data_IF_935645934891
#
_entry.id   IF_935645934891
#
_cell.length_a   1.000
_cell.length_b   1.000
_cell.length_c   1.000
_cell.angle_alpha   90.00
_cell.angle_beta   90.00
_cell.angle_gamma   90.00
#
_symmetry.space_group_name_H-M   'P 1'
#
loop_
_entity.id
_entity.type
_entity.pdbx_description
1 polymer ?
#
# COMPACT_ATOMS: atom_id res chain seq x y z
N UNK A 1 -0.08 -1.26 -31.08
CA UNK A 1 0.99 -0.96 -30.58
C UNK A 1 2.06 -1.32 -29.54
N UNK A 2 2.31 -2.52 -29.16
CA UNK A 2 3.56 -3.67 -28.45
C UNK A 2 4.22 -2.20 -27.24
N UNK A 3 3.99 -2.33 -26.13
CA UNK A 3 4.73 -0.93 -25.71
C UNK A 3 6.01 -1.88 -25.14
N UNK A 4 7.25 -1.41 -25.40
CA UNK A 4 8.15 -1.67 -25.10
C UNK A 4 8.28 -2.84 -24.08
N UNK A 5 9.24 -3.88 -24.32
CA UNK A 5 9.35 -4.85 -23.09
C UNK A 5 9.81 -4.03 -21.31
N UNK A 6 10.67 -3.28 -21.53
CA UNK A 6 10.85 -3.07 -20.85
C UNK A 6 10.52 -1.85 -19.52
N UNK A 7 9.47 -1.08 -20.03
CA UNK A 7 8.61 -0.51 -19.63
C UNK A 7 7.51 -1.47 -18.57
N UNK A 8 6.96 -2.60 -19.16
CA UNK A 8 6.71 -3.39 -18.28
C UNK A 8 7.47 -4.12 -17.05
N UNK A 9 8.50 -4.30 -17.45
CA UNK A 9 9.65 -5.14 -16.88
C UNK A 9 9.88 -4.04 -15.25
N UNK A 10 10.11 -3.05 -15.70
CA UNK A 10 10.10 -1.61 -15.17
C UNK A 10 8.73 -1.48 -14.02
N UNK A 11 7.95 -1.58 -14.12
CA UNK A 11 6.65 -0.94 -13.61
C UNK A 11 6.17 -2.01 -12.69
N UNK A 12 6.86 -3.73 -13.30
CA UNK A 12 6.43 -5.06 -12.06
C UNK A 12 7.46 -4.48 -10.54
N UNK A 13 8.87 -4.06 -11.25
CA UNK A 13 10.10 -4.45 -10.33
C UNK A 13 9.43 -3.30 -9.17
N UNK A 14 9.04 -1.85 -9.54
CA UNK A 14 8.36 -0.95 -8.93
C UNK A 14 7.46 -1.73 -8.07
N UNK A 15 6.69 -1.90 -8.49
CA UNK A 15 5.29 -2.60 -7.75
C UNK A 15 5.74 -3.47 -6.40
N UNK A 16 6.32 -4.64 -6.86
CA UNK A 16 6.87 -5.13 -6.28
C UNK A 16 7.69 -5.09 -5.48
N UNK A 17 8.86 -4.21 -5.19
CA UNK A 17 9.77 -3.17 -4.61
C UNK A 17 8.44 -2.13 -3.48
N UNK A 18 7.89 -2.04 -3.96
CA UNK A 18 6.67 -1.11 -2.77
C UNK A 18 6.24 -1.52 -2.37
N UNK A 19 5.17 -2.67 -2.45
CA UNK A 19 4.59 -4.00 -1.69
C UNK A 19 5.47 -4.58 -0.98
N UNK A 20 6.68 -5.12 -0.96
CA UNK A 20 7.72 -5.23 0.21
C UNK A 20 8.08 -4.44 0.91
N UNK A 21 8.45 -3.33 0.86
CA UNK A 21 8.21 -1.91 1.39
C UNK A 21 6.95 -1.95 2.24
N UNK A 22 5.96 -1.97 1.57
CA UNK A 22 4.80 -2.06 3.07
C UNK A 22 4.78 -3.20 4.12
N UNK A 23 5.14 -4.41 3.24
CA UNK A 23 5.07 -5.54 4.40
C UNK A 23 6.02 -5.54 5.01
N UNK A 24 7.33 -4.80 4.90
CA UNK A 24 8.34 -4.77 5.80
C UNK A 24 7.74 -3.58 7.25
N UNK A 25 7.12 -2.58 6.50
CA UNK A 25 6.64 -2.10 7.34
C UNK A 25 5.89 -2.36 8.52
N UNK A 26 4.62 -2.93 8.08
CA UNK A 26 3.71 -3.93 8.30
C UNK A 26 4.07 -4.67 9.55
N UNK A 27 5.31 -5.53 9.28
CA UNK A 27 5.91 -6.23 9.80
C UNK A 27 6.97 -5.54 11.31
N UNK A 28 7.63 -4.61 10.96
CA UNK A 28 8.19 -4.04 11.81
C UNK A 28 7.38 -3.41 13.25
N UNK A 29 6.48 -2.41 12.47
CA UNK A 29 4.93 -2.26 13.73
C UNK A 29 4.56 -3.08 14.28
N UNK A 30 4.06 -4.30 13.60
CA UNK A 30 3.77 -5.62 14.77
C UNK A 30 4.51 -5.83 15.81
N UNK A 31 5.68 -5.65 15.00
CA UNK A 31 7.14 -6.35 16.31
C UNK A 31 7.67 -5.71 17.49
N UNK A 32 7.46 -4.33 17.20
CA UNK A 32 7.50 -3.21 17.98
C UNK A 32 5.94 -2.73 18.86
N UNK A 33 4.88 -3.38 18.31
CA UNK A 33 3.42 -3.36 19.42
C UNK A 33 3.28 -4.85 19.94
N UNK A 34 4.35 -5.75 19.65
CA UNK A 34 4.20 -7.02 20.41
C UNK A 34 5.68 -6.78 21.58
N UNK A 35 6.46 -6.18 21.54
CA UNK A 35 7.64 -5.51 22.39
C UNK A 35 6.87 -4.70 23.38
N UNK A 36 5.73 -3.99 22.89
CA UNK A 36 5.34 -2.65 24.40
C UNK A 36 4.05 -4.15 25.38
N UNK A 37 3.97 -5.26 24.76
CA UNK A 37 2.68 -6.03 24.90
C UNK A 37 1.58 -5.61 24.54
N UNK A 38 1.06 -4.67 23.44
CA UNK A 38 -0.07 -4.95 23.16
C UNK A 38 -0.70 -5.95 22.42
N UNK A 39 -2.01 -6.32 22.36
CA UNK A 39 -2.53 -7.68 21.52
C UNK A 39 -2.24 -7.48 20.11
N UNK A 40 -2.17 -8.69 19.55
CA UNK A 40 -2.17 -8.50 17.91
C UNK A 40 -3.17 -8.24 17.22
N UNK A 41 -4.54 -8.28 17.86
CA UNK A 41 -6.27 -7.58 17.70
C UNK A 41 -6.22 -6.53 18.00
N UNK A 42 -5.52 -5.72 18.47
CA UNK A 42 -5.63 -4.53 18.62
C UNK A 42 -4.48 -3.74 17.44
N UNK A 43 -3.60 -4.44 16.91
CA UNK A 43 -2.50 -3.88 15.68
C UNK A 43 -3.69 -4.00 14.57
N UNK A 44 -4.42 -5.12 14.63
CA UNK A 44 -4.92 -5.47 13.36
C UNK A 44 -6.11 -4.46 13.25
N UNK A 45 -6.88 -4.17 14.14
CA UNK A 45 -7.67 -3.57 14.24
C UNK A 45 -7.72 -1.41 13.45
N UNK A 46 -6.37 -1.57 13.23
CA UNK A 46 -6.31 -0.28 12.84
C UNK A 46 -5.89 -0.46 11.60
N UNK A 47 -7.48 0.77 10.55
CA UNK A 47 -7.46 0.80 9.39
C UNK A 47 -6.75 0.63 8.76
N UNK A 48 -4.97 1.58 9.17
CA UNK A 48 -4.10 1.70 8.48
C UNK A 48 -3.05 0.76 8.25
N UNK A 49 -3.15 -0.09 9.23
CA UNK A 49 -2.36 -1.59 8.97
C UNK A 49 -3.21 -2.50 8.09
N UNK A 50 -4.89 -2.02 7.97
CA UNK A 50 -5.65 -3.47 7.11
C UNK A 50 -5.11 -2.43 5.64
N UNK A 51 -5.04 -1.12 5.59
CA UNK A 51 -4.80 -0.65 3.73
C UNK A 51 -3.53 -0.96 3.40
N UNK A 52 -2.60 -0.92 4.47
CA UNK A 52 -1.16 -0.96 4.11
C UNK A 52 -1.21 -2.40 3.86
N UNK A 53 -1.43 -3.56 4.34
CA UNK A 53 -1.38 -5.03 4.24
C UNK A 53 -2.01 -4.99 2.51
N UNK A 54 -3.43 -4.42 2.64
CA UNK A 54 -3.87 -5.03 1.20
C UNK A 54 -3.21 -4.12 0.20
N UNK A 55 -2.66 -2.65 0.65
CA UNK A 55 -1.93 -2.26 -0.67
C UNK A 55 -0.27 -3.18 -0.99
N UNK A 56 0.31 -3.65 -0.11
CA UNK A 56 0.69 -4.75 -0.46
C UNK A 56 0.58 -5.61 -1.42
N UNK A 57 -0.47 -6.34 -0.91
CA UNK A 57 -0.93 -7.56 -1.79
C UNK A 57 -1.16 -7.09 -2.95
N UNK A 58 -1.73 -6.14 -3.67
CA UNK A 58 -2.20 -5.57 -4.69
C UNK A 58 -1.04 -5.14 -5.14
N UNK A 59 -0.05 -4.68 -5.08
CA UNK A 59 1.26 -4.25 -5.82
C UNK A 59 1.62 -5.07 -6.14
N UNK A 60 2.57 -6.34 -4.65
CA UNK A 60 2.77 -7.60 -5.55
C UNK A 60 2.39 -8.49 -6.46
N UNK A 61 1.18 -8.25 -6.86
CA UNK A 61 0.13 -9.15 -7.08
C UNK A 61 0.45 -7.95 -8.68
N UNK A 62 0.09 -7.01 -8.24
CA UNK A 62 -0.33 -6.69 -10.01
C UNK A 62 1.43 -6.56 -10.61
N UNK A 63 2.26 -6.84 -9.78
CA UNK A 63 3.80 -6.94 -10.30
C UNK A 63 4.06 -8.45 -10.88
N UNK A 64 3.40 -9.31 -10.11
CA UNK A 64 3.35 -10.59 -10.70
C UNK A 64 2.54 -11.64 -11.76
N UNK A 65 0.93 -10.76 -11.85
CA UNK A 65 0.08 -11.27 -12.56
C UNK A 65 0.05 -10.57 -13.97
N UNK A 66 0.12 -11.41 -15.11
CA UNK A 66 0.09 -10.66 -16.20
C UNK A 66 -1.45 -9.91 -16.38
N UNK A 67 -1.66 -8.86 -17.20
CA UNK A 67 -2.79 -8.19 -17.40
C UNK A 67 -3.69 -9.05 -17.87
N UNK A 68 -3.77 -9.43 -18.75
CA UNK A 68 -4.29 -10.83 -19.42
C UNK A 68 -5.05 -11.70 -18.34
N UNK A 69 -4.22 -12.36 -17.55
CA UNK A 69 -5.16 -13.21 -16.49
C UNK A 69 -5.40 -12.71 -14.92
N UNK A 70 -5.67 -11.43 -15.17
CA UNK A 70 -6.35 -10.66 -14.24
C UNK A 70 -7.66 -10.75 -14.24
N UNK A 71 -8.34 -10.91 -12.96
CA UNK A 71 -10.30 -11.34 -12.85
C UNK A 71 -10.91 -9.89 -12.95
N UNK A 72 -11.99 -9.51 -13.61
CA UNK A 72 -12.89 -8.72 -14.28
C UNK A 72 -12.98 -7.31 -13.07
N UNK A 73 -13.12 -7.96 -12.01
CA UNK A 73 -13.07 -7.78 -10.52
C UNK A 73 -11.87 -6.64 -9.79
N UNK A 74 -10.51 -7.18 -10.96
CA UNK A 74 -9.11 -6.60 -10.42
C UNK A 74 -9.65 -4.95 -10.45
N UNK A 75 -10.06 -4.69 -11.46
CA UNK A 75 -9.97 -3.10 -11.28
C UNK A 75 -11.09 -2.17 -10.30
N UNK A 76 -11.84 -2.53 -9.67
CA UNK A 76 -12.45 -2.62 -8.88
C UNK A 76 -11.38 -2.82 -7.45
N UNK A 77 -11.14 -3.59 -7.39
CA UNK A 77 -10.28 -3.85 -5.79
C UNK A 77 -8.96 -2.89 -5.89
N UNK A 78 -8.16 -2.55 -7.31
CA UNK A 78 -7.54 -1.43 -7.44
C UNK A 78 -7.87 -0.78 -6.35
N UNK A 79 -9.20 0.09 -7.25
CA UNK A 79 -9.81 1.28 -7.07
C UNK A 79 -10.31 1.62 -5.44
N UNK A 80 -10.65 0.40 -4.90
CA UNK A 80 -11.06 0.33 -3.34
C UNK A 80 -9.84 0.63 -2.56
N UNK A 81 -8.76 -0.19 -2.92
CA UNK A 81 -7.46 -0.23 -1.76
C UNK A 81 -6.54 1.95 -2.43
N UNK A 82 -6.73 1.97 -3.40
CA UNK A 82 -6.23 3.68 -4.08
C UNK A 82 -6.99 4.07 -2.70
N UNK A 83 -8.84 3.62 -2.75
CA UNK A 83 -8.99 5.11 -1.81
C UNK A 83 -8.80 4.89 -0.24
N UNK A 84 -8.65 3.54 -0.06
CA UNK A 84 -8.39 3.62 0.73
C UNK A 84 -6.95 4.37 1.91
N UNK A 85 -6.03 4.27 0.53
CA UNK A 85 -4.76 4.75 0.85
C UNK A 85 -4.60 5.96 0.85
N UNK A 86 -5.62 6.72 -0.12
CA UNK A 86 -5.26 8.01 -0.16
C UNK A 86 -5.87 8.75 1.03
N UNK A 87 -7.66 7.96 1.83
CA UNK A 87 -7.74 8.61 2.73
C UNK A 87 -6.91 8.24 4.16
N UNK A 88 -6.29 7.42 4.27
CA UNK A 88 -5.16 7.06 5.04
C UNK A 88 -4.22 8.77 4.91
N UNK A 89 -3.69 8.71 3.63
CA UNK A 89 -2.64 10.18 3.80
C UNK A 89 -3.74 11.50 3.67
N UNK A 90 -4.85 11.21 3.37
CA UNK A 90 -5.39 12.95 3.88
C UNK A 90 -5.40 12.58 5.41
N UNK A 91 -6.22 11.75 6.18
CA UNK A 91 -6.26 12.10 7.27
C UNK A 91 -4.99 11.93 7.90
N UNK A 92 -3.72 11.30 8.06
CA UNK A 92 -2.50 11.39 8.58
C UNK A 92 -1.74 12.73 8.59
N UNK A 93 -1.87 13.62 7.55
CA UNK A 93 -1.73 14.89 7.29
C UNK A 93 -2.44 15.87 7.75
N UNK A 94 -4.17 15.88 7.63
CA UNK A 94 -4.98 17.11 8.04
C UNK A 94 -4.64 16.57 9.65
N UNK A 95 -4.91 15.71 10.11
CA UNK A 95 -5.20 15.11 11.78
C UNK A 95 -3.59 14.84 12.53
N UNK A 96 -2.92 14.22 11.76
CA UNK A 96 -1.77 13.50 12.80
C UNK A 96 -0.26 14.14 12.59
N UNK A 97 -0.17 15.11 11.57
CA UNK A 97 0.82 15.07 10.82
C UNK A 97 1.91 15.67 12.08
N UNK A 98 1.36 16.48 13.06
CA UNK A 98 2.21 17.11 13.90
C UNK A 98 1.62 16.65 15.57
N UNK A 99 0.66 15.53 15.69
CA UNK A 99 0.63 15.13 16.23
C UNK A 99 1.47 13.43 17.30
N UNK A 100 1.91 13.89 18.25
CA UNK A 100 2.34 12.79 19.14
C UNK A 100 1.87 11.59 19.53
N UNK A 101 1.70 10.41 18.45
CA UNK A 101 0.93 9.63 18.24
C UNK A 101 1.91 8.33 18.90
N UNK A 102 3.39 8.73 19.72
CA UNK A 102 3.85 7.66 20.51
C UNK A 102 4.83 7.28 19.62
N UNK A 103 5.55 6.25 19.92
CA UNK A 103 6.83 5.90 19.17
C UNK A 103 7.10 4.82 18.11
N UNK A 104 5.87 5.58 17.01
CA UNK A 104 5.86 4.81 15.74
C UNK A 104 7.64 5.28 15.27
N UNK A 105 8.12 4.25 14.72
CA UNK A 105 9.40 4.24 13.76
C UNK A 105 9.35 4.97 12.77
N UNK A 106 9.85 6.18 13.03
CA UNK A 106 9.84 7.21 11.91
C UNK A 106 9.98 6.65 10.67
N UNK A 107 10.39 6.24 10.43
CA UNK A 107 10.58 5.52 8.54
C UNK A 107 8.84 4.28 8.55
N UNK A 108 8.29 3.53 9.50
CA UNK A 108 7.64 2.75 9.35
C UNK A 108 6.20 3.62 9.35
N UNK A 109 6.33 4.93 10.03
CA UNK A 109 5.23 6.07 10.28
C UNK A 109 5.20 6.65 8.36
N UNK A 110 6.32 7.07 7.49
CA UNK A 110 6.30 7.85 6.90
C UNK A 110 6.43 6.85 5.68
N UNK A 111 6.32 5.12 5.93
CA UNK A 111 5.98 4.48 4.70
C UNK A 111 4.52 4.52 4.46
N UNK A 112 4.16 4.06 5.79
CA UNK A 112 2.33 3.86 6.04
C UNK A 112 1.46 4.34 5.84
N UNK A 113 2.26 6.32 5.78
CA UNK A 113 1.21 7.03 5.26
C UNK A 113 1.51 8.48 4.87
N UNK A 114 2.80 8.13 4.44
CA UNK A 114 2.93 8.92 2.57
C UNK A 114 3.44 8.24 1.51
N UNK A 115 4.45 7.39 1.63
CA UNK A 115 4.98 6.72 0.44
C UNK A 115 3.67 5.63 -0.14
N UNK A 116 3.29 4.70 0.54
CA UNK A 116 2.35 3.94 0.08
C UNK A 116 1.37 4.75 -0.94
N UNK A 117 0.26 5.46 0.21
CA UNK A 117 -0.48 6.35 -0.32
C UNK A 117 -0.05 6.85 -1.76
N UNK A 118 0.76 7.82 -1.52
CA UNK A 118 1.09 7.95 -2.69
C UNK A 118 1.58 7.32 -4.56
N UNK A 119 2.02 6.18 -3.52
CA UNK A 119 2.99 5.06 -5.21
C UNK A 119 1.40 4.22 -5.37
N UNK A 120 -0.33 4.71 -4.58
CA UNK A 120 -0.85 3.36 -5.01
C UNK A 120 -1.64 4.72 -5.79
N UNK A 121 -1.44 5.79 -5.55
CA UNK A 121 -2.56 6.67 -6.30
C UNK A 121 -1.91 7.24 -7.37
N UNK A 122 -0.45 7.17 -7.50
CA UNK A 122 0.08 7.29 -8.78
C UNK A 122 0.35 5.60 -9.63
N UNK A 123 -0.06 4.85 -9.19
CA UNK A 123 0.18 3.62 -9.46
C UNK A 123 -1.51 3.27 -10.69
N UNK A 124 -2.33 3.70 -9.74
CA UNK A 124 -4.14 3.95 -10.09
C UNK A 124 -4.10 5.14 -11.34
N UNK A 125 -3.33 5.98 -11.21
CA UNK A 125 -3.69 7.44 -12.54
C UNK A 125 -2.61 6.47 -13.61
N UNK A 126 -1.72 6.16 -13.39
CA UNK A 126 -0.39 5.89 -14.55
C UNK A 126 -1.23 4.74 -15.04
N UNK A 127 -1.91 3.74 -14.40
CA UNK A 127 -2.28 2.42 -14.87
C UNK A 127 -3.91 1.88 -14.52
N UNK A 128 -4.72 3.38 -15.36
CA UNK A 128 -5.98 3.22 -14.62
C UNK A 128 -6.72 1.52 -15.46
N UNK A 129 -7.68 1.47 -14.51
CA UNK A 129 -8.47 0.33 -15.15
C UNK A 129 -9.23 0.44 -16.56
N UNK A 130 -8.90 -0.21 -17.32
CA UNK A 130 -9.44 -0.15 -18.91
C UNK A 130 -10.65 -0.98 -18.43
N UNK A 131 -12.12 -0.10 -19.33
CA UNK A 131 -13.45 -0.37 -18.99
C UNK A 131 -13.98 -1.91 -18.86
N UNK A 132 -15.01 -2.35 -18.03
CA UNK A 132 -15.67 -3.67 -17.76
C UNK A 132 -15.58 -4.07 -19.42
#
# INVERSE_FOLDING_TARGET
MVEPRSANLMGAVLRIGFGALAVAAVISQLAIQIDAGSPVTNFLSYFTIESNILAGIVLVASGLLPVAKRPTWWGDLRGAVTLYMVATGIVYNTLLLDVDVGNLATWVNNVTHRIIPLVMLADWLIAPPRDR
#
